data_IF_269113936865
#
_entry.id   IF_269113936865
#
_cell.length_a   1.000
_cell.length_b   1.000
_cell.length_c   1.000
_cell.angle_alpha   90.00
_cell.angle_beta   90.00
_cell.angle_gamma   90.00
#
_symmetry.space_group_name_H-M   'P 1'
#
loop_
_entity.id
_entity.type
_entity.pdbx_description
1 polymer ?
#
# COMPACT_ATOMS: atom_id res chain seq x y z
N UNK A 1 5.21 -12.99 20.00
CA UNK A 1 4.70 -12.83 18.54
C UNK A 1 5.47 -13.00 17.44
N UNK A 2 4.73 -13.98 16.80
CA UNK A 2 5.41 -14.73 15.51
C UNK A 2 4.73 -14.41 14.00
N UNK A 3 5.88 -13.68 13.05
CA UNK A 3 5.40 -13.78 12.00
C UNK A 3 6.26 -14.20 10.92
N UNK A 4 5.34 -15.51 9.67
CA UNK A 4 5.55 -15.41 8.68
C UNK A 4 6.41 -14.68 7.82
N UNK A 5 7.78 -14.81 7.71
CA UNK A 5 8.19 -14.48 6.21
C UNK A 5 7.61 -14.62 4.44
N UNK A 6 7.70 -13.56 3.84
CA UNK A 6 7.48 -13.99 2.91
C UNK A 6 8.62 -14.10 1.70
N UNK A 7 8.68 -14.59 0.41
CA UNK A 7 10.00 -14.51 -0.23
C UNK A 7 10.32 -13.05 -0.52
N UNK A 8 9.24 -12.12 -0.46
CA UNK A 8 9.83 -10.80 -0.68
C UNK A 8 9.41 -10.27 0.88
N UNK A 9 9.18 -10.49 1.94
CA UNK A 9 9.23 -9.90 2.95
C UNK A 9 10.02 -10.35 4.18
N UNK A 10 11.01 -9.93 5.38
CA UNK A 10 11.59 -10.80 6.07
C UNK A 10 11.02 -10.04 7.44
N UNK A 11 10.98 -10.83 8.78
CA UNK A 11 11.15 -10.07 9.89
C UNK A 11 12.49 -10.06 10.27
N UNK A 12 12.84 -9.20 10.28
CA UNK A 12 14.36 -8.49 11.30
C UNK A 12 14.01 -9.14 12.69
N UNK A 13 14.89 -10.06 13.22
CA UNK A 13 14.60 -10.25 14.46
C UNK A 13 15.93 -9.93 15.51
N UNK A 14 15.43 -8.95 16.10
CA UNK A 14 17.11 -8.55 16.81
C UNK A 14 17.74 -9.57 17.79
N UNK A 15 18.38 -10.50 17.20
CA UNK A 15 19.02 -11.98 17.90
C UNK A 15 17.56 -13.11 18.69
N UNK A 16 16.70 -12.87 18.63
CA UNK A 16 15.55 -13.61 19.54
C UNK A 16 14.89 -14.90 18.06
N UNK A 17 15.84 -15.92 17.69
CA UNK A 17 14.94 -16.99 17.15
C UNK A 17 13.94 -17.60 17.18
N UNK A 18 12.91 -16.93 18.25
CA UNK A 18 11.48 -17.67 18.65
C UNK A 18 10.32 -16.41 18.60
N UNK A 19 10.85 -15.44 17.79
CA UNK A 19 9.71 -13.98 17.66
C UNK A 19 9.86 -12.78 18.71
N UNK A 20 9.03 -12.17 18.39
CA UNK A 20 8.77 -10.74 19.61
C UNK A 20 8.27 -10.83 20.45
N UNK A 21 9.10 -10.81 21.58
CA UNK A 21 8.14 -10.99 23.14
C UNK A 21 7.44 -9.73 22.82
N UNK A 22 6.12 -9.13 23.65
CA UNK A 22 5.55 -8.41 23.85
C UNK A 22 5.20 -7.98 25.67
N UNK A 23 5.86 -6.84 26.08
CA UNK A 23 5.69 -6.53 27.47
C UNK A 23 4.40 -7.14 28.47
N UNK A 24 4.28 -6.98 29.34
CA UNK A 24 3.12 -7.95 30.16
C UNK A 24 2.02 -6.46 30.32
N UNK A 25 0.90 -6.72 29.96
CA UNK A 25 0.20 -5.47 30.12
C UNK A 25 -0.21 -5.42 31.45
N UNK A 26 -0.67 -4.74 32.17
CA UNK A 26 -1.62 -4.24 33.14
C UNK A 26 -3.42 -4.67 32.78
N UNK A 27 -4.55 -4.55 33.25
CA UNK A 27 -5.98 -3.97 33.27
C UNK A 27 -5.62 -2.78 32.73
N UNK A 28 -6.26 -2.26 31.32
CA UNK A 28 -6.77 -1.25 31.04
C UNK A 28 -4.89 -0.45 30.22
N UNK A 29 -4.01 -0.73 30.81
CA UNK A 29 -3.05 -0.23 29.70
C UNK A 29 -3.15 -0.89 28.56
N UNK A 30 -1.97 -0.35 27.69
CA UNK A 30 -1.74 -0.37 26.56
C UNK A 30 -0.06 -0.85 26.47
N UNK A 31 0.43 -1.34 25.16
CA UNK A 31 2.09 -1.80 25.04
C UNK A 31 2.17 -1.51 23.53
N UNK A 32 3.23 -1.30 23.07
CA UNK A 32 3.42 -0.51 21.60
C UNK A 32 4.57 -1.72 21.04
N UNK A 33 4.61 -2.53 20.15
CA UNK A 33 5.58 -3.51 19.57
C UNK A 33 5.93 -2.83 18.28
N UNK A 34 7.10 -2.77 18.08
CA UNK A 34 7.82 -2.05 16.74
C UNK A 34 8.33 -3.25 15.73
N UNK A 35 7.95 -3.44 14.99
CA UNK A 35 8.16 -4.84 13.87
C UNK A 35 8.84 -3.95 12.86
N UNK A 36 10.25 -4.43 12.70
CA UNK A 36 11.29 -4.00 11.71
C UNK A 36 11.53 -5.18 10.51
N UNK A 37 10.87 -4.93 9.25
CA UNK A 37 10.74 -6.00 8.14
C UNK A 37 11.79 -5.53 7.27
N UNK A 38 12.54 -6.46 6.38
CA UNK A 38 13.02 -6.56 4.92
C UNK A 38 12.63 -6.61 3.86
N UNK A 39 12.26 -5.83 2.95
CA UNK A 39 11.65 -5.78 1.80
C UNK A 39 12.23 -6.28 0.44
N UNK A 40 12.07 -7.56 -0.13
CA UNK A 40 13.06 -7.93 -0.76
C UNK A 40 13.05 -7.23 -2.29
N UNK A 41 11.69 -6.71 -2.75
CA UNK A 41 11.12 -6.22 -4.28
C UNK A 41 9.71 -5.37 -3.56
N UNK A 42 9.84 -3.91 -3.72
CA UNK A 42 8.92 -3.02 -3.67
C UNK A 42 8.19 -2.59 -5.01
N UNK A 43 7.96 -3.89 -6.10
CA UNK A 43 7.61 -3.55 -6.87
C UNK A 43 6.10 -4.69 -7.00
N UNK A 44 5.99 -5.55 -6.11
CA UNK A 44 4.83 -6.25 -5.40
C UNK A 44 4.08 -6.04 -4.25
N UNK A 45 3.01 -5.62 -4.06
CA UNK A 45 2.25 -6.08 -2.63
C UNK A 45 2.60 -7.11 -1.90
N UNK A 46 3.34 -7.07 0.08
CA UNK A 46 3.39 -8.06 0.20
C UNK A 46 2.26 -8.18 1.44
N UNK A 47 1.97 -9.39 1.79
CA UNK A 47 0.99 -9.55 2.73
C UNK A 47 1.92 -10.69 3.99
N UNK A 48 1.91 -10.04 5.07
CA UNK A 48 2.93 -10.97 6.22
C UNK A 48 1.76 -11.12 6.91
N UNK A 49 1.49 -12.45 7.23
CA UNK A 49 1.19 -13.22 8.62
C UNK A 49 1.74 -13.49 9.13
N UNK A 50 0.82 -13.06 10.55
CA UNK A 50 1.47 -12.96 12.24
C UNK A 50 0.56 -13.69 12.98
N UNK A 51 0.77 -13.77 14.26
CA UNK A 51 0.03 -14.79 15.30
C UNK A 51 0.45 -13.98 16.79
N UNK A 52 -0.40 -13.32 17.64
CA UNK A 52 0.12 -12.78 18.67
C UNK A 52 -0.53 -13.96 19.83
N UNK A 53 -0.17 -14.65 20.45
CA UNK A 53 -0.49 -15.55 21.68
C UNK A 53 0.10 -14.85 22.78
N UNK A 54 -0.68 -15.46 23.40
CA UNK A 54 -1.01 -14.42 25.27
C UNK A 54 -1.56 -15.25 25.99
N UNK A 55 -1.02 -14.71 27.15
CA UNK A 55 -2.15 -15.46 28.46
C UNK A 55 -3.06 -13.92 29.19
N UNK A 56 -4.00 -14.86 29.72
CA UNK A 56 -4.41 -13.99 30.57
C UNK A 56 -4.83 -14.77 31.97
N UNK A 57 -4.76 -14.18 33.10
CA UNK A 57 -4.75 -14.27 34.20
C UNK A 57 -5.55 -13.93 34.84
N UNK A 58 -6.67 -14.61 35.24
CA UNK A 58 -7.78 -14.01 36.47
C UNK A 58 -7.79 -15.03 37.21
N UNK A 59 -7.22 -14.43 38.93
CA UNK A 59 -6.69 -14.66 40.07
C UNK A 59 -6.17 -16.24 39.94
N UNK A 60 -6.31 -17.11 39.93
CA UNK A 60 -5.75 -18.41 40.02
C UNK A 60 -6.06 -19.51 38.63
N UNK A 61 -6.64 -19.00 37.79
CA UNK A 61 -7.39 -19.41 36.98
C UNK A 61 -6.08 -18.65 35.44
N UNK A 62 -5.34 -19.28 34.72
CA UNK A 62 -4.56 -18.73 33.52
C UNK A 62 -5.35 -19.29 32.14
N UNK A 63 -5.34 -18.41 31.18
CA UNK A 63 -6.16 -18.69 30.03
C UNK A 63 -5.15 -18.72 28.47
N UNK A 64 -4.66 -18.96 27.81
CA UNK A 64 -3.75 -19.10 26.93
C UNK A 64 -4.94 -18.48 25.74
N UNK A 65 -4.27 -17.96 24.89
CA UNK A 65 -5.21 -17.08 23.38
C UNK A 65 -4.24 -17.01 22.23
N UNK A 66 -4.88 -17.03 21.16
CA UNK A 66 -4.36 -17.03 20.05
C UNK A 66 -4.83 -15.76 19.03
N UNK A 67 -4.53 -14.67 18.60
CA UNK A 67 -5.14 -14.03 17.73
C UNK A 67 -3.89 -13.86 16.32
N UNK A 68 -4.54 -14.44 15.52
CA UNK A 68 -3.85 -14.38 14.27
C UNK A 68 -4.51 -12.88 13.42
N UNK A 69 -3.36 -12.20 12.38
CA UNK A 69 -3.22 -10.98 11.75
C UNK A 69 -2.71 -11.52 10.53
N UNK A 70 -3.05 -10.25 9.74
CA UNK A 70 -2.45 -10.42 8.33
C UNK A 70 -2.49 -8.76 8.15
N UNK A 71 -1.14 -8.00 7.71
CA UNK A 71 -0.47 -7.06 7.56
C UNK A 71 -0.07 -7.18 6.34
N UNK A 72 -1.32 -5.86 5.36
CA UNK A 72 -1.06 -5.75 3.92
C UNK A 72 -0.11 -4.67 4.05
N UNK A 73 1.01 -4.72 2.85
CA UNK A 73 1.93 -3.77 2.54
C UNK A 73 2.25 -3.08 1.36
N UNK A 74 0.89 -2.84 0.36
CA UNK A 74 0.69 -2.56 -0.97
C UNK A 74 1.88 -1.72 -1.04
N UNK A 75 1.81 -1.80 -2.65
CA UNK A 75 3.31 -1.10 -3.28
C UNK A 75 3.16 0.11 -3.56
N UNK A 76 1.91 0.85 -3.56
CA UNK A 76 2.02 2.21 -2.72
C UNK A 76 2.47 2.55 -1.61
N UNK A 77 2.93 2.03 -0.58
CA UNK A 77 3.76 2.38 0.94
C UNK A 77 5.41 2.82 0.12
N UNK A 78 5.72 2.30 -0.92
CA UNK A 78 7.62 2.22 -1.25
C UNK A 78 7.12 3.82 -2.69
N UNK A 79 5.90 4.47 -2.70
CA UNK A 79 5.91 5.49 -3.35
C UNK A 79 6.23 6.55 -2.65
N UNK A 80 7.55 7.42 -3.27
CA UNK A 80 8.11 9.13 -2.61
C UNK A 80 7.13 9.84 -3.64
N UNK A 81 6.09 11.45 -2.55
CA UNK A 81 5.82 12.20 -3.29
C UNK A 81 6.68 12.73 -4.38
N UNK A 82 6.14 13.07 -5.24
CA UNK A 82 6.94 13.65 -6.22
C UNK A 82 5.75 14.86 -7.36
N UNK A 83 6.32 16.34 -7.65
CA UNK A 83 5.29 17.14 -8.08
C UNK A 83 5.91 17.02 -10.13
N UNK A 84 5.02 17.23 -10.89
CA UNK A 84 5.33 17.31 -12.41
C UNK A 84 4.64 18.36 -13.17
N UNK A 85 5.22 19.36 -14.06
CA UNK A 85 4.68 20.48 -14.64
C UNK A 85 3.34 19.52 -15.82
N UNK A 86 2.05 20.06 -15.82
CA UNK A 86 1.32 19.65 -17.44
C UNK A 86 2.31 19.19 -18.26
N UNK A 87 3.22 19.72 -18.95
CA UNK A 87 3.97 20.26 -20.15
C UNK A 87 4.93 18.86 -19.98
N UNK A 88 5.60 19.08 -18.50
CA UNK A 88 6.56 17.48 -18.43
C UNK A 88 5.95 16.30 -18.52
N UNK A 89 4.62 16.43 -17.84
CA UNK A 89 3.91 14.83 -17.84
C UNK A 89 3.69 14.64 -19.27
N UNK A 90 3.04 15.68 -20.12
CA UNK A 90 2.71 14.89 -21.36
C UNK A 90 3.53 14.85 -22.20
N UNK A 91 4.97 15.46 -22.20
CA UNK A 91 6.28 15.08 -22.73
C UNK A 91 6.33 13.44 -22.01
N UNK A 92 6.83 13.38 -21.04
CA UNK A 92 6.60 11.94 -20.64
C UNK A 92 6.01 10.99 -20.72
N UNK A 93 4.61 11.46 -20.84
CA UNK A 93 3.79 9.99 -21.14
C UNK A 93 3.65 10.01 -23.10
N UNK A 94 4.33 10.40 -23.48
CA UNK A 94 4.64 10.67 -25.17
C UNK A 94 5.89 10.03 -25.77
N UNK A 95 6.84 9.80 -24.80
CA UNK A 95 8.43 9.17 -24.57
C UNK A 95 7.94 7.62 -24.02
N UNK A 96 9.23 7.03 -24.33
CA UNK A 96 9.33 5.62 -23.81
C UNK A 96 9.48 5.11 -22.77
N UNK A 97 10.41 6.12 -22.09
CA UNK A 97 10.69 5.81 -20.74
C UNK A 97 9.46 5.33 -19.62
N UNK A 98 8.71 5.48 -19.72
CA UNK A 98 6.91 4.62 -18.98
C UNK A 98 6.52 4.11 -20.00
N UNK A 99 6.49 3.06 -20.83
CA UNK A 99 6.27 2.05 -21.87
C UNK A 99 4.84 0.83 -21.41
N UNK A 100 5.69 0.73 -19.98
CA UNK A 100 4.74 -0.57 -19.10
C UNK A 100 3.22 -0.07 -18.94
N UNK A 101 2.30 -0.88 -18.90
CA UNK A 101 0.79 -0.46 -18.38
C UNK A 101 0.43 -1.30 -18.12
N UNK A 102 -0.64 -0.78 -17.57
CA UNK A 102 -1.50 -1.79 -16.66
C UNK A 102 -2.99 -1.13 -16.55
N UNK A 103 -4.37 -1.09 -16.56
CA UNK A 103 -5.40 -1.00 -16.27
C UNK A 103 -6.47 -1.74 -14.93
N UNK A 104 -7.00 -1.07 -14.27
CA UNK A 104 -8.00 -1.90 -13.88
C UNK A 104 -9.66 -0.49 -13.49
N UNK A 105 -10.81 -1.41 -13.72
CA UNK A 105 -11.90 -0.62 -13.18
C UNK A 105 -12.43 -0.93 -11.62
N UNK A 106 -12.93 -0.26 -10.84
CA UNK A 106 -13.45 -0.22 -9.91
C UNK A 106 -14.42 0.79 -9.46
N UNK A 107 -15.96 0.36 -8.83
CA UNK A 107 -16.69 1.14 -7.73
C UNK A 107 -15.89 1.09 -6.60
N UNK A 108 -16.80 3.19 -6.49
CA UNK A 108 -16.38 3.70 -5.45
C UNK A 108 -17.50 3.69 -4.92
N UNK A 109 -17.89 3.88 -3.51
CA UNK A 109 -19.08 4.33 -2.66
C UNK A 109 -18.73 5.73 -2.57
N UNK A 110 -17.39 6.56 -2.63
CA UNK A 110 -17.24 7.90 -2.92
C UNK A 110 -17.70 8.96 -3.95
N UNK A 111 -17.87 10.25 -4.14
CA UNK A 111 -17.67 11.15 -5.44
C UNK A 111 -16.78 10.78 -5.86
N UNK A 112 -16.43 11.05 -7.28
CA UNK A 112 -14.92 10.73 -7.95
C UNK A 112 -13.79 11.82 -7.13
N UNK A 113 -13.99 13.36 -6.75
CA UNK A 113 -13.35 13.91 -5.90
C UNK A 113 -12.94 13.96 -4.89
N UNK A 114 -13.55 12.87 -3.96
CA UNK A 114 -13.39 12.15 -2.68
C UNK A 114 -12.31 11.04 -3.11
N UNK A 115 -12.66 10.30 -3.84
CA UNK A 115 -11.73 9.38 -4.74
C UNK A 115 -10.47 9.40 -4.98
N UNK A 116 -10.13 10.67 -5.72
CA UNK A 116 -8.93 11.25 -5.97
C UNK A 116 -8.36 11.57 -4.42
N UNK A 117 -9.07 12.40 -3.56
CA UNK A 117 -8.39 12.94 -2.68
C UNK A 117 -7.67 11.84 -1.64
N UNK A 118 -9.03 10.49 -1.86
CA UNK A 118 -8.24 9.26 -1.29
C UNK A 118 -7.13 8.95 -1.77
N UNK A 119 -6.88 8.57 -3.30
CA UNK A 119 -5.91 7.91 -3.60
C UNK A 119 -4.33 8.83 -3.47
N UNK A 120 -4.52 10.50 -3.25
CA UNK A 120 -3.24 11.21 -3.16
C UNK A 120 -3.01 10.98 -1.99
N UNK A 121 -3.86 11.11 -1.13
CA UNK A 121 -3.31 11.29 0.58
C UNK A 121 -3.16 9.78 1.21
N UNK A 122 -3.00 8.56 0.39
CA UNK A 122 -2.89 7.18 0.89
C UNK A 122 -1.49 6.76 0.19
N UNK A 123 -2.07 7.38 -1.25
CA UNK A 123 -0.85 6.36 -1.97
C UNK A 123 0.15 7.42 -2.44
N UNK A 124 0.48 8.67 -1.91
CA UNK A 124 1.60 9.51 -2.05
C UNK A 124 1.66 10.28 -3.42
N UNK A 125 0.63 10.14 -4.74
CA UNK A 125 0.55 10.73 -5.39
C UNK A 125 0.49 12.35 -5.52
N UNK A 126 0.99 12.97 -6.50
CA UNK A 126 0.61 14.35 -6.61
C UNK A 126 -0.91 14.72 -7.59
N UNK A 127 -1.37 15.69 -7.77
CA UNK A 127 -2.32 15.98 -8.95
C UNK A 127 -1.69 16.79 -9.99
N UNK A 128 -1.83 16.20 -11.16
CA UNK A 128 -1.07 16.81 -12.03
C UNK A 128 -1.75 17.83 -12.92
N UNK A 129 -3.43 17.16 -13.07
CA UNK A 129 -4.36 17.82 -13.49
C UNK A 129 -5.99 17.34 -13.89
N UNK A 130 -7.04 17.91 -12.73
CA UNK A 130 -8.11 17.40 -12.41
C UNK A 130 -9.35 17.82 -13.32
N UNK A 131 -10.11 17.11 -13.68
CA UNK A 131 -11.12 17.74 -14.37
C UNK A 131 -12.19 16.76 -14.19
N UNK A 132 -13.27 17.45 -14.15
CA UNK A 132 -14.88 16.43 -13.68
C UNK A 132 -15.01 15.19 -13.73
N UNK A 133 -14.51 14.49 -14.67
CA UNK A 133 -14.62 12.88 -15.23
C UNK A 133 -13.29 12.33 -15.07
N UNK A 134 -11.86 13.05 -14.75
CA UNK A 134 -10.86 12.32 -15.07
C UNK A 134 -9.81 13.69 -13.95
N UNK A 135 -8.74 12.46 -13.64
CA UNK A 135 -7.65 13.09 -12.94
C UNK A 135 -6.16 12.59 -13.49
N UNK A 136 -5.38 13.25 -13.70
CA UNK A 136 -4.13 12.96 -13.61
C UNK A 136 -3.12 12.97 -12.58
N UNK A 137 -2.63 12.00 -12.51
CA UNK A 137 -1.95 11.66 -11.33
C UNK A 137 0.15 11.56 -11.34
N UNK A 138 0.97 11.86 -10.53
CA UNK A 138 1.69 11.52 -10.68
C UNK A 138 2.75 11.14 -9.58
N UNK A 139 3.57 10.26 -9.60
CA UNK A 139 4.46 10.22 -8.22
C UNK A 139 6.26 9.37 -9.04
N UNK A 140 6.86 8.81 -7.80
CA UNK A 140 7.94 8.42 -8.46
C UNK A 140 8.23 6.74 -7.28
N UNK A 141 9.25 6.41 -7.60
CA UNK A 141 9.62 4.92 -7.27
C UNK A 141 10.46 5.50 -6.14
N UNK A 142 10.99 5.15 -5.15
CA UNK A 142 12.18 5.51 -4.15
C UNK A 142 13.69 5.74 -4.78
N UNK A 143 13.19 4.95 -6.30
CA UNK A 143 14.75 5.18 -6.87
C UNK A 143 14.89 6.38 -8.02
N UNK A 144 13.37 7.03 -7.85
CA UNK A 144 13.12 8.17 -8.81
C UNK A 144 12.52 8.08 -10.31
N UNK A 145 12.52 6.45 -10.14
CA UNK A 145 11.25 6.15 -11.86
C UNK A 145 10.15 6.90 -11.67
N UNK A 146 10.16 7.54 -12.55
CA UNK A 146 8.21 7.84 -12.95
C UNK A 146 7.24 7.42 -12.83
N UNK A 147 6.12 7.37 -12.23
CA UNK A 147 4.69 6.89 -12.33
C UNK A 147 3.72 8.02 -12.58
N UNK A 148 2.93 7.21 -13.81
CA UNK A 148 1.98 8.05 -14.46
C UNK A 148 0.72 7.44 -13.81
N UNK A 149 0.06 8.10 -13.10
CA UNK A 149 -1.65 7.59 -13.54
C UNK A 149 -2.75 8.28 -13.61
N UNK A 150 -3.72 7.52 -14.44
CA UNK A 150 -4.86 8.55 -15.07
C UNK A 150 -6.35 7.57 -14.28
N UNK A 151 -6.73 8.42 -13.38
CA UNK A 151 -8.30 7.81 -13.02
C UNK A 151 -9.42 8.72 -13.97
N UNK A 152 -10.25 7.33 -14.26
CA UNK A 152 -11.35 8.11 -15.32
C UNK A 152 -12.55 7.74 -14.78
N UNK A 153 -14.12 8.64 -14.45
CA UNK A 153 -15.41 8.38 -14.29
C UNK A 153 -15.52 7.37 -15.50
N UNK A 154 -16.14 6.30 -15.45
CA UNK A 154 -16.88 5.73 -15.99
C UNK A 154 -18.66 6.00 -16.08
N UNK A 155 -19.36 5.22 -16.73
CA UNK A 155 -21.03 4.79 -16.57
C UNK A 155 -20.76 4.26 -14.70
N UNK A 156 -20.30 3.02 -15.29
CA UNK A 156 -20.00 2.03 -14.32
C UNK A 156 -18.96 2.13 -12.97
N UNK A 157 -18.58 3.46 -13.00
CA UNK A 157 -17.67 2.97 -12.01
C UNK A 157 -16.50 4.53 -12.14
N UNK A 158 -15.32 3.72 -11.89
CA UNK A 158 -13.96 4.26 -12.15
C UNK A 158 -12.85 3.32 -12.99
N UNK A 159 -12.49 3.79 -13.93
CA UNK A 159 -11.38 3.04 -15.10
C UNK A 159 -9.98 4.20 -14.12
N UNK A 160 -8.93 3.18 -13.98
CA UNK A 160 -7.28 3.66 -13.10
C UNK A 160 -6.46 3.11 -14.40
N UNK A 161 -6.30 3.64 -15.65
CA UNK A 161 -5.41 3.36 -16.06
C UNK A 161 -3.72 3.87 -15.56
N UNK A 162 -2.71 3.17 -15.93
CA UNK A 162 -1.23 3.36 -15.28
C UNK A 162 -0.08 3.58 -16.38
N UNK A 163 1.02 3.38 -15.80
CA UNK A 163 2.13 3.47 -16.82
C UNK A 163 3.09 4.29 -15.90
N UNK A 164 4.46 2.60 -16.11
CA UNK A 164 5.58 3.33 -15.68
C UNK A 164 6.75 2.33 -16.16
N UNK A 165 7.91 2.32 -15.72
CA UNK A 165 9.00 1.53 -16.56
C UNK A 165 8.89 -0.17 -16.47
N UNK A 166 7.98 -0.45 -15.11
CA UNK A 166 8.14 -1.95 -14.31
C UNK A 166 6.70 -1.86 -14.74
N UNK A 167 6.89 -2.91 -15.78
CA UNK A 167 5.62 -4.59 -15.64
C UNK A 167 5.13 -4.69 -14.51
N UNK A 168 5.59 -5.32 -13.39
CA UNK A 168 5.39 -5.79 -12.08
C UNK A 168 4.73 -4.59 -11.26
N UNK A 169 5.82 -3.99 -10.91
CA UNK A 169 5.19 -2.60 -10.40
C UNK A 169 3.99 -2.11 -10.72
N UNK A 170 3.66 -1.92 -12.30
CA UNK A 170 2.47 -0.85 -12.39
C UNK A 170 1.26 -1.83 -12.44
N UNK A 171 1.39 -3.05 -12.43
CA UNK A 171 -0.32 -3.41 -12.22
C UNK A 171 -0.22 -3.93 -10.55
N UNK A 172 0.82 -4.46 -9.89
CA UNK A 172 0.67 -4.23 -8.89
C UNK A 172 -0.22 -2.66 -7.90
N UNK A 173 0.36 -1.68 -8.53
CA UNK A 173 0.11 -0.77 -8.08
C UNK A 173 -1.09 -0.36 -8.76
N UNK A 174 -1.60 -0.94 -10.05
CA UNK A 174 -2.82 -0.14 -10.38
C UNK A 174 -3.85 -1.04 -9.70
N UNK A 175 -4.01 -2.67 -9.11
CA UNK A 175 -4.56 -3.48 -8.31
C UNK A 175 -4.56 -2.75 -6.88
N UNK A 176 -3.77 -2.15 -6.15
CA UNK A 176 -3.59 -1.76 -4.69
C UNK A 176 -4.49 -0.31 -4.88
N UNK A 177 -4.47 0.56 -5.81
CA UNK A 177 -5.49 1.82 -6.25
C UNK A 177 -6.93 1.20 -6.32
N UNK A 178 -7.53 0.22 -7.11
CA UNK A 178 -8.55 -0.33 -7.39
C UNK A 178 -8.96 -0.79 -6.12
N UNK A 179 -8.12 -1.63 -5.08
CA UNK A 179 -8.75 -1.64 -4.11
C UNK A 179 -9.06 -0.57 -2.84
N UNK A 180 -7.77 0.39 -2.90
CA UNK A 180 -8.18 1.61 -2.13
C UNK A 180 -9.30 2.56 -2.19
N UNK A 181 -9.95 2.52 -3.76
CA UNK A 181 -11.08 2.92 -4.32
C UNK A 181 -12.15 2.18 -4.10
N UNK A 182 -12.34 0.84 -3.65
CA UNK A 182 -13.34 0.16 -3.03
C UNK A 182 -13.58 0.11 -1.31
N UNK A 183 -12.63 0.21 -0.94
CA UNK A 183 -12.92 0.64 0.60
C UNK A 183 -14.01 1.68 0.44
N UNK A 184 -14.87 0.75 1.98
CA UNK A 184 -15.72 1.68 2.42
C UNK A 184 -15.18 3.25 3.13
#
# INVERSE_FOLDING_TARGET
MNVCDTLNARLKTQGAEDGISVPTIPPGGTASVHLRLSIASPSVSQKIRGSLTYFVQEGENSSSEKLDFKLAIPTTTFLSPATIGKEAYGILLSGDEIDMTASASCSSPLTFKKTVQRITQRARFSVVEEVASAASLYATTQTGEPIAILVKKTTDGLQIDGKAADQQLISSLVDDLRELCSRK
#
